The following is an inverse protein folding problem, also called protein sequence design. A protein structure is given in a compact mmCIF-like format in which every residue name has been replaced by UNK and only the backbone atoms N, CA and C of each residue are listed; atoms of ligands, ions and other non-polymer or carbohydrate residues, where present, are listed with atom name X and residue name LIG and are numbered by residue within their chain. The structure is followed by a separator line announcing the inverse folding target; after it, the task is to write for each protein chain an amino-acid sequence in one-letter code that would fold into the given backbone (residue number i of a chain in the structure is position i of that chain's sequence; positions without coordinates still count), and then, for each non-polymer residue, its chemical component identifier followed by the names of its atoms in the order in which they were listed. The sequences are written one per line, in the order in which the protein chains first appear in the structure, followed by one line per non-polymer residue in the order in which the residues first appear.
data_IF_119403114490
#
_entry.id   IF_119403114490
#
_cell.length_a   1.000
_cell.length_b   1.000
_cell.length_c   1.000
_cell.angle_alpha   90.00
_cell.angle_beta   90.00
_cell.angle_gamma   90.00
#
_symmetry.space_group_name_H-M   'P 1'
#
loop_
_entity.id
_entity.type
_entity.pdbx_description
1 polymer ?
#
# COMPACT_ATOMS: atom_id res chain seq x y z
N UNK A 1 -18.32 -12.01 3.48
CA UNK A 1 -17.60 -12.30 2.81
C UNK A 1 -15.67 -11.97 3.23
N UNK A 2 -16.20 -11.09 4.33
CA UNK A 2 -14.59 -11.25 4.88
C UNK A 2 -14.46 -12.31 5.90
N UNK A 3 -15.53 -13.53 6.93
CA UNK A 3 -14.97 -14.27 7.62
C UNK A 3 -14.98 -15.50 6.12
N UNK A 4 -15.41 -15.59 5.18
CA UNK A 4 -15.44 -16.73 4.25
C UNK A 4 -13.60 -16.70 3.53
N UNK A 5 -13.02 -15.21 2.88
CA UNK A 5 -12.27 -14.77 2.31
C UNK A 5 -10.57 -15.24 3.47
N UNK A 6 -11.25 -15.14 5.14
CA UNK A 6 -9.71 -15.54 6.09
C UNK A 6 -10.01 -17.26 6.42
N UNK A 7 -11.01 -17.70 5.83
CA UNK A 7 -10.72 -19.16 5.92
C UNK A 7 -9.86 -19.82 4.69
N UNK A 8 -10.53 -19.27 3.81
CA UNK A 8 -9.73 -19.75 2.70
C UNK A 8 -8.12 -19.27 2.60
N UNK A 9 -8.01 -17.87 3.28
CA UNK A 9 -6.98 -17.55 3.14
C UNK A 9 -6.02 -18.51 4.50
N UNK A 10 -6.50 -19.42 5.49
CA UNK A 10 -5.87 -20.17 6.04
C UNK A 10 -5.75 -21.37 5.84
N UNK A 11 -6.77 -22.07 5.02
CA UNK A 11 -7.14 -23.26 4.54
C UNK A 11 -6.81 -23.63 3.41
N UNK A 12 -6.60 -22.82 2.64
CA UNK A 12 -6.29 -23.05 0.97
C UNK A 12 -4.89 -23.09 0.62
N UNK A 13 -4.34 -24.16 -0.77
CA UNK A 13 -3.10 -24.39 -1.26
C UNK A 13 -2.62 -23.11 -1.98
N UNK A 14 -3.60 -22.65 -2.29
CA UNK A 14 -3.21 -21.18 -3.39
C UNK A 14 -2.70 -20.11 -2.20
N UNK A 15 -3.20 -19.89 -1.40
CA UNK A 15 -2.41 -18.95 -0.29
C UNK A 15 -1.16 -19.24 0.48
N UNK A 16 -1.21 -20.24 -0.05
CA UNK A 16 0.63 -20.75 0.20
C UNK A 16 1.64 -20.03 -0.56
N UNK A 17 0.67 -19.10 -1.66
CA UNK A 17 1.68 -18.22 -2.73
C UNK A 17 2.12 -16.83 -2.17
N UNK A 18 0.96 -16.45 -1.05
CA UNK A 18 0.85 -15.17 -0.71
C UNK A 18 1.55 -15.58 0.58
N UNK A 19 2.18 -16.18 1.29
CA UNK A 19 2.21 -16.26 2.33
C UNK A 19 3.95 -16.72 2.32
N UNK A 20 4.69 -17.38 1.15
CA UNK A 20 5.82 -17.03 0.91
C UNK A 20 6.19 -16.01 0.10
N UNK A 21 5.70 -15.01 0.01
CA UNK A 21 5.95 -13.68 -0.19
C UNK A 21 6.20 -12.23 0.79
N UNK A 22 5.65 -12.75 2.61
CA UNK A 22 5.90 -12.25 3.41
C UNK A 22 7.26 -13.21 3.75
N UNK A 23 7.69 -14.28 3.72
CA UNK A 23 9.62 -14.76 3.73
C UNK A 23 10.21 -13.50 3.00
N UNK A 24 9.83 -13.65 1.32
CA UNK A 24 10.51 -12.50 0.33
C UNK A 24 10.52 -11.29 0.78
N UNK A 25 9.71 -10.73 1.39
CA UNK A 25 9.77 -9.61 1.94
C UNK A 25 10.54 -9.06 3.29
N UNK A 26 10.89 -10.62 4.06
CA UNK A 26 11.31 -10.33 5.61
C UNK A 26 12.90 -10.66 5.16
N UNK A 27 13.44 -10.88 3.73
CA UNK A 27 14.92 -10.97 3.17
C UNK A 27 15.68 -10.18 2.95
N UNK A 28 17.04 -10.03 3.32
CA UNK A 28 17.66 -8.57 3.02
C UNK A 28 18.38 -8.52 1.99
N UNK A 29 18.54 -9.79 0.95
CA UNK A 29 19.07 -10.28 0.27
C UNK A 29 18.02 -10.28 -1.05
N UNK A 30 17.09 -9.83 -1.34
CA UNK A 30 16.18 -10.14 -1.56
C UNK A 30 15.78 -8.27 -2.33
N UNK A 31 15.89 -7.72 -1.25
CA UNK A 31 15.79 -5.83 -0.76
C UNK A 31 17.62 -5.90 -1.92
N UNK A 32 18.14 -6.07 -0.96
CA UNK A 32 19.57 -6.05 -2.12
C UNK A 32 19.20 -6.09 -3.91
N UNK A 33 19.03 -7.06 -4.06
CA UNK A 33 19.24 -7.68 -5.66
C UNK A 33 18.01 -7.10 -6.25
N UNK A 34 16.97 -6.33 -5.50
CA UNK A 34 15.52 -5.13 -5.91
C UNK A 34 16.40 -4.14 -6.23
N UNK A 35 16.75 -3.48 -5.25
CA UNK A 35 17.63 -2.28 -5.17
C UNK A 35 18.65 -1.78 -6.61
N UNK A 36 19.72 -3.03 -6.50
CA UNK A 36 20.65 -3.50 -7.62
C UNK A 36 19.91 -3.58 -9.03
N UNK A 37 18.49 -4.31 -8.94
CA UNK A 37 17.81 -4.31 -10.73
C UNK A 37 16.92 -2.65 -10.78
N UNK A 38 16.67 -1.40 -9.99
CA UNK A 38 16.40 -0.81 -9.99
C UNK A 38 17.11 0.08 -10.25
N UNK A 39 18.40 0.03 -9.77
CA UNK A 39 19.53 1.17 -10.44
C UNK A 39 20.60 0.71 -11.55
N UNK A 40 19.22 -0.25 -12.04
CA UNK A 40 20.04 -0.68 -13.67
C UNK A 40 21.28 -1.42 -13.25
N UNK A 41 21.71 -2.06 -12.58
CA UNK A 41 23.12 -2.46 -12.09
C UNK A 41 23.30 -4.73 -11.90
N UNK A 42 22.03 -4.82 -12.45
CA UNK A 42 21.79 -6.48 -12.04
C UNK A 42 20.60 -6.95 -13.06
N UNK A 43 20.18 -8.35 -12.93
CA UNK A 43 19.74 -8.88 -13.75
C UNK A 43 17.87 -8.97 -12.69
N UNK A 44 16.96 -9.11 -13.20
CA UNK A 44 15.82 -9.26 -12.76
C UNK A 44 15.54 -10.08 -11.48
N UNK A 45 15.13 -10.20 -10.34
CA UNK A 45 15.41 -10.89 -9.47
C UNK A 45 14.28 -12.56 -9.76
N UNK A 46 15.10 -13.33 -9.51
CA UNK A 46 13.85 -14.63 -10.22
C UNK A 46 13.05 -14.24 -8.57
N UNK A 47 11.63 -13.90 -8.04
CA UNK A 47 11.24 -13.51 -6.85
C UNK A 47 10.09 -14.86 -7.28
N UNK A 48 10.42 -15.46 -5.84
CA UNK A 48 9.45 -17.19 -5.65
C UNK A 48 7.99 -16.77 -5.34
N UNK A 49 7.68 -15.37 -4.70
CA UNK A 49 6.43 -15.03 -4.90
C UNK A 49 5.62 -14.05 -6.03
N UNK A 50 4.28 -14.38 -5.98
CA UNK A 50 3.52 -13.58 -6.92
C UNK A 50 4.13 -12.02 -7.01
N UNK A 51 4.21 -11.25 -5.35
CA UNK A 51 4.18 -10.02 -5.62
C UNK A 51 5.55 -9.80 -5.15
N UNK A 52 6.21 -8.36 -5.39
CA UNK A 52 7.52 -8.21 -5.23
C UNK A 52 7.81 -7.23 -4.30
N UNK A 53 8.41 -7.69 -2.86
CA UNK A 53 8.48 -7.10 -2.07
C UNK A 53 8.10 -5.36 -1.94
N UNK A 54 8.82 -5.05 -2.93
CA UNK A 54 8.71 -3.15 -3.25
C UNK A 54 7.12 -3.02 -3.44
N UNK A 55 6.27 -4.23 -4.06
CA UNK A 55 4.96 -4.04 -4.38
C UNK A 55 4.54 -3.70 -2.94
N UNK A 56 4.63 -4.44 -1.85
CA UNK A 56 4.48 -5.33 -0.58
C UNK A 56 4.40 -3.80 0.22
N UNK A 57 5.91 -3.24 0.13
CA UNK A 57 5.82 -2.33 1.15
C UNK A 57 4.72 -1.33 0.78
N UNK A 58 4.18 -0.56 -0.75
CA UNK A 58 4.31 0.48 -1.12
C UNK A 58 2.50 0.25 -0.63
N UNK A 59 1.94 -0.91 -1.19
CA UNK A 59 0.60 -0.98 -0.52
C UNK A 59 0.59 -1.21 0.66
N UNK A 60 1.40 -1.83 1.71
CA UNK A 60 1.49 -1.33 3.41
C UNK A 60 1.61 -0.01 3.48
N UNK A 61 2.61 0.49 2.83
CA UNK A 61 2.12 2.39 3.47
C UNK A 61 1.37 3.07 2.88
N UNK A 62 1.42 3.16 1.91
CA UNK A 62 -0.31 3.65 1.13
C UNK A 62 -1.29 3.19 2.04
N UNK A 63 -1.59 2.46 2.63
CA UNK A 63 -2.62 2.00 3.30
C UNK A 63 -2.76 2.45 4.59
N UNK A 64 -1.45 2.68 5.93
CA UNK A 64 -1.17 3.11 6.94
C UNK A 64 -1.21 4.81 6.28
N UNK A 65 -0.93 5.41 5.00
CA UNK A 65 -0.72 6.22 5.10
C UNK A 65 -2.14 7.17 5.15
N UNK A 66 -3.32 6.29 4.58
CA UNK A 66 -4.65 6.48 3.79
C UNK A 66 -5.21 7.13 5.59
N UNK A 67 -4.99 5.79 5.77
CA UNK A 67 -5.33 5.44 7.39
C UNK A 67 -5.34 6.62 8.31
N UNK A 68 -4.11 7.05 8.37
CA UNK A 68 -4.00 8.60 9.07
C UNK A 68 -4.31 9.38 9.08
N UNK A 69 -4.57 9.83 7.62
CA UNK A 69 -5.43 10.72 6.60
C UNK A 69 -6.79 10.94 7.05
N UNK A 70 -7.04 9.55 6.91
CA UNK A 70 -8.57 9.23 7.59
C UNK A 70 -8.77 10.24 9.02
N UNK A 71 -8.46 9.22 9.65
CA UNK A 71 -8.50 9.47 11.38
C UNK A 71 -8.48 10.67 11.56
N UNK A 72 -7.08 11.38 11.28
CA UNK A 72 -7.10 13.16 11.44
C UNK A 72 -7.62 13.86 10.79
N UNK A 73 -7.94 13.70 9.41
CA UNK A 73 -9.39 14.38 8.67
C UNK A 73 -10.30 14.46 9.46
N UNK A 74 -10.83 13.08 10.10
CA UNK A 74 -11.94 13.06 10.86
C UNK A 74 -11.96 13.79 12.48
N UNK A 75 -11.02 13.62 12.62
CA UNK A 75 -10.37 14.90 13.96
C UNK A 75 -10.76 16.22 14.04
N UNK A 76 -10.54 16.37 12.67
CA UNK A 76 -10.02 17.90 12.37
C UNK A 76 -11.83 18.53 11.69
N UNK A 77 -12.64 17.64 11.11
CA UNK A 77 -13.76 17.42 11.00
C UNK A 77 -14.90 17.61 12.29
N UNK A 78 -15.11 16.74 12.77
CA UNK A 78 -15.69 16.97 14.26
C UNK A 78 -15.15 18.19 15.02
N UNK A 79 -14.45 18.81 14.77
CA UNK A 79 -13.86 20.68 15.44
C UNK A 79 -14.16 21.72 14.41
N UNK A 80 -14.56 21.41 13.32
CA UNK A 80 -15.41 22.23 12.48
C UNK A 80 -16.77 22.34 12.71
N UNK A 81 -17.44 20.98 12.28
CA UNK A 81 -18.74 20.98 12.74
C UNK A 81 -19.17 20.11 13.65
N UNK A 82 -19.92 21.00 14.77
CA UNK A 82 -20.30 20.30 16.40
C UNK A 82 -22.00 19.80 15.95
N UNK A 83 -22.42 19.62 14.78
CA UNK A 83 -23.95 19.09 14.35
C UNK A 83 -23.35 17.84 13.54
N UNK A 84 -24.57 17.17 13.95
CA UNK A 84 -24.46 16.20 12.69
C UNK A 84 -23.78 14.89 13.45
N UNK A 85 -23.26 14.63 12.47
CA UNK A 85 -22.10 13.71 12.57
C UNK A 85 -21.06 14.35 12.88
N UNK A 86 -20.52 15.43 13.06
CA UNK A 86 -19.18 16.09 13.58
C UNK A 86 -19.86 15.97 15.25
N UNK A 87 -20.82 16.50 15.93
CA UNK A 87 -21.24 16.47 17.04
C UNK A 87 -21.18 14.49 17.61
N UNK A 88 -22.19 13.64 16.88
CA UNK A 88 -22.16 12.32 17.02
C UNK A 88 -20.75 11.82 17.49
N UNK A 89 -19.82 12.28 16.48
CA UNK A 89 -18.32 11.60 16.92
C UNK A 89 -17.69 12.35 17.55
N UNK A 90 -17.70 13.18 17.74
CA UNK A 90 -17.15 14.53 18.82
C UNK A 90 -16.39 14.00 19.98
N UNK A 91 -17.28 13.14 20.71
CA UNK A 91 -16.73 12.37 22.00
C UNK A 91 -15.95 11.29 22.02
N UNK A 92 -16.27 10.89 20.62
CA UNK A 92 -14.77 9.15 20.17
C UNK A 92 -13.70 9.37 19.82
N UNK A 93 -13.39 11.42 19.07
CA UNK A 93 -12.60 11.53 18.41
C UNK A 93 -11.41 12.56 19.55
N UNK A 94 -11.76 13.14 20.47
CA UNK A 94 -11.30 14.35 21.42
C UNK A 94 -10.26 13.17 22.07
N UNK A 95 -10.38 11.98 22.72
CA UNK A 95 -9.21 11.19 23.42
C UNK A 95 -8.38 11.16 22.34
N UNK A 96 -8.66 10.49 21.15
CA UNK A 96 -7.43 10.66 19.83
C UNK A 96 -6.42 12.11 19.75
N UNK A 97 -7.67 13.44 19.88
CA UNK A 97 -6.34 14.09 19.41
C UNK A 97 -5.98 14.77 20.79
N UNK A 98 -6.20 14.19 22.06
CA UNK A 98 -5.39 14.74 23.32
C UNK A 98 -4.13 13.64 22.46
N UNK A 99 -4.30 12.34 22.42
CA UNK A 99 -3.00 10.94 22.17
C UNK A 99 -2.87 12.08 21.14
N UNK A 100 -2.78 12.61 20.46
CA UNK A 100 -2.05 12.97 18.95
C UNK A 100 -1.51 14.48 19.53
N UNK A 101 -1.37 15.25 20.73
CA UNK A 101 -1.09 16.29 21.51
C UNK A 101 -1.50 17.75 20.63
N UNK A 102 -3.09 17.47 20.30
CA UNK A 102 -3.95 18.47 19.84
C UNK A 102 -4.17 18.71 18.78
N UNK A 103 -4.54 19.61 18.45
CA UNK A 103 -5.66 19.91 17.05
C UNK A 103 -3.90 20.51 16.20
N UNK A 104 -3.22 21.57 16.88
CA UNK A 104 -2.66 21.59 15.86
C UNK A 104 -1.31 20.51 15.71
N UNK A 105 -0.84 19.35 16.25
CA UNK A 105 0.25 18.42 15.42
C UNK A 105 -0.91 17.45 15.00
N UNK A 106 -2.39 16.99 15.36
CA UNK A 106 -2.97 17.00 14.19
C UNK A 106 -3.26 16.84 12.69
N UNK A 107 -3.36 18.35 12.89
CA UNK A 107 -3.00 19.21 11.43
C UNK A 107 -2.03 18.76 11.13
N UNK A 108 -0.71 19.08 11.48
CA UNK A 108 0.56 18.82 11.15
C UNK A 108 0.96 17.20 10.55
N UNK A 109 0.10 16.61 11.29
CA UNK A 109 0.32 14.85 10.87
C UNK A 109 -0.25 15.00 9.63
N UNK A 110 -1.70 15.46 9.61
CA UNK A 110 -2.55 15.18 8.68
C UNK A 110 -1.67 16.07 7.22
N UNK A 111 -1.38 16.87 7.58
CA UNK A 111 -0.50 17.86 6.47
C UNK A 111 1.04 16.71 5.51
N UNK A 112 1.31 16.06 6.91
CA UNK A 112 2.86 15.39 6.31
C UNK A 112 2.16 14.03 5.47
N UNK A 113 0.86 13.49 5.92
CA UNK A 113 0.70 11.85 5.59
C UNK A 113 -0.06 12.82 4.02
N UNK A 114 -0.97 13.87 3.83
CA UNK A 114 -1.12 14.26 2.37
C UNK A 114 0.11 14.74 1.82
N UNK A 115 1.32 14.98 2.09
CA UNK A 115 2.45 15.44 1.17
C UNK A 115 2.89 14.03 0.58
N UNK A 116 3.26 12.93 1.83
CA UNK A 116 3.33 11.67 1.70
C UNK A 116 2.49 11.12 0.34
N UNK A 117 1.22 10.73 0.47
CA UNK A 117 0.11 10.58 -0.77
C UNK A 117 0.60 10.91 -1.99
N UNK A 118 1.03 12.79 -1.87
CA UNK A 118 1.11 13.27 -3.05
C UNK A 118 2.85 13.03 -3.77
N UNK A 119 3.49 12.50 -3.05
CA UNK A 119 4.75 12.10 -3.21
C UNK A 119 4.66 10.50 -3.92
N UNK A 120 4.00 9.84 -2.83
CA UNK A 120 4.14 8.18 -3.41
C UNK A 120 2.83 8.45 -4.44
N UNK A 121 2.31 8.89 -4.79
CA UNK A 121 0.98 8.24 -6.31
C UNK A 121 2.31 8.26 -7.75
N UNK A 122 2.95 9.60 -8.10
CA UNK A 122 3.61 9.88 -9.00
C UNK A 122 5.24 8.92 -9.26
N UNK A 123 5.48 8.56 -8.06
CA UNK A 123 6.41 7.66 -8.00
C UNK A 123 5.80 6.05 -8.08
N UNK A 124 4.95 5.29 -7.78
CA UNK A 124 3.93 4.78 -8.16
C UNK A 124 3.59 4.40 -9.18
N UNK A 125 3.25 5.45 -10.11
CA UNK A 125 2.73 5.24 -11.25
C UNK A 125 4.27 5.14 -12.15
N UNK A 126 4.99 6.00 -12.05
CA UNK A 126 6.40 5.42 -12.78
C UNK A 126 6.86 4.14 -12.40
N UNK A 127 6.81 3.58 -11.27
CA UNK A 127 7.80 2.59 -11.20
C UNK A 127 6.28 1.45 -11.80
N UNK A 128 5.64 1.32 -11.73
CA UNK A 128 4.16 0.40 -12.53
C UNK A 128 4.49 0.45 -14.33
N UNK A 129 4.91 1.76 -14.26
CA UNK A 129 4.91 1.98 -16.01
C UNK A 129 6.34 1.04 -16.34
N UNK A 130 7.37 1.34 -15.31
CA UNK A 130 8.83 0.80 -15.61
C UNK A 130 8.73 -0.76 -15.74
N UNK A 131 7.96 -0.94 -14.35
CA UNK A 131 7.89 -2.77 -14.64
C UNK A 131 7.48 -3.18 -15.81
N UNK A 132 6.53 -2.53 -16.36
CA UNK A 132 5.30 -2.68 -17.08
C UNK A 132 6.17 -2.78 -18.60
N UNK A 133 6.93 -1.88 -18.64
CA UNK A 133 8.19 -1.84 -19.61
C UNK A 133 9.09 -3.08 -19.75
N UNK A 134 9.55 -3.10 -18.35
CA UNK A 134 11.03 -3.48 -18.73
C UNK A 134 10.29 -5.07 -18.13
N UNK A 135 9.37 -5.58 -17.54
CA UNK A 135 9.25 -7.12 -16.99
C UNK A 135 8.87 -7.64 -17.89
N UNK A 136 8.28 -6.84 -19.25
CA UNK A 136 8.07 -7.89 -20.38
C UNK A 136 6.12 -8.12 -19.19
N UNK A 137 5.83 -8.27 -18.68
CA UNK A 137 4.53 -8.85 -18.11
C UNK A 137 3.41 -7.58 -17.75
N UNK A 138 2.60 -7.29 -19.01
CA UNK A 138 1.69 -6.44 -19.34
C UNK A 138 0.30 -6.11 -18.40
N UNK A 139 1.31 -5.71 -17.28
CA UNK A 139 0.46 -5.03 -15.64
C UNK A 139 -0.28 -4.07 -16.21
N UNK A 140 0.45 -2.88 -16.48
CA UNK A 140 -0.44 -1.94 -16.87
C UNK A 140 -1.26 -2.40 -18.41
N UNK A 141 -1.14 -3.01 -18.98
CA UNK A 141 -2.52 -3.26 -20.35
C UNK A 141 -3.33 -4.53 -19.99
N UNK A 142 -2.98 -5.18 -18.28
CA UNK A 142 -4.09 -5.32 -18.05
C UNK A 142 -5.51 -4.89 -17.05
N UNK A 143 -4.79 -3.64 -16.69
CA UNK A 143 -5.51 -2.50 -15.74
C UNK A 143 -6.43 -2.00 -16.99
N UNK A 144 -5.47 -1.56 -18.28
CA UNK A 144 -6.14 -0.93 -19.32
C UNK A 144 -7.10 -1.36 -19.89
N UNK A 145 -6.70 -2.51 -20.68
CA UNK A 145 -7.28 -3.37 -21.68
C UNK A 145 -8.14 -4.59 -21.08
N UNK A 146 -8.34 -4.90 -19.88
CA UNK A 146 -8.43 -6.11 -19.11
C UNK A 146 -8.16 -7.43 -19.08
N UNK A 147 -7.32 -7.59 -20.07
CA UNK A 147 -6.52 -8.78 -20.57
C UNK A 147 -5.14 -8.91 -20.50
N UNK A 148 -4.69 -10.06 -19.42
CA UNK A 148 -3.21 -10.39 -19.44
C UNK A 148 -2.82 -11.31 -19.85
N UNK A 149 -2.15 -11.03 -20.71
CA UNK A 149 -1.22 -11.64 -21.94
C UNK A 149 -0.44 -13.26 -21.02
N UNK A 150 -0.82 -14.24 -21.46
CA UNK A 150 -0.60 -15.51 -20.70
C UNK A 150 0.75 -15.51 -21.31
N UNK A 151 2.20 -15.85 -20.77
CA UNK A 151 3.36 -16.42 -20.98
C UNK A 151 3.03 -17.54 -22.26
N UNK A 152 3.42 -17.63 -23.63
CA UNK A 152 3.17 -19.16 -23.95
C UNK A 152 4.60 -19.51 -23.70
N UNK A 153 5.02 -20.11 -23.00
CA UNK A 153 6.27 -21.51 -22.67
C UNK A 153 5.99 -22.19 -23.79
N UNK A 154 7.14 -21.61 -24.80
CA UNK A 154 7.97 -22.09 -25.58
C UNK A 154 9.60 -23.40 -25.15
#
# INVERSE_FOLDING_TARGET
VTIYKTYLFLVDKQSMRERIAIVDFLSPKTWFAQIKYYLFMGEHPHLKGVYNPLQFVAYIGLYAMVFVVCITGLVLYVHVYHEGLGGALYDYMRPLEVMMGGLANVREIHHIAMWGILIFVPVHIYMAIFNSIMGKEGSIDSIISGYKFEKQDH
#
